data_IF_895642343555
#
_entry.id   IF_895642343555
#
_cell.length_a   1.000
_cell.length_b   1.000
_cell.length_c   1.000
_cell.angle_alpha   90.00
_cell.angle_beta   90.00
_cell.angle_gamma   90.00
#
_symmetry.space_group_name_H-M   'P 1'
#
loop_
_entity.id
_entity.type
_entity.pdbx_description
1 polymer ?
#
# COMPACT_ATOMS: atom_id res chain seq x y z
N UNK A 1 15.22 13.19 -24.48
CA UNK A 1 14.43 13.48 -23.71
C UNK A 1 15.25 13.50 -22.15
N UNK A 2 14.80 14.82 -21.32
CA UNK A 2 15.76 14.47 -20.27
C UNK A 2 14.89 14.16 -19.02
N UNK A 3 14.26 13.64 -18.44
CA UNK A 3 13.20 12.90 -17.59
C UNK A 3 14.31 13.27 -16.32
N UNK A 4 13.38 14.58 -15.85
CA UNK A 4 14.48 14.67 -14.18
C UNK A 4 13.92 13.59 -13.28
N UNK A 5 14.57 12.94 -12.53
CA UNK A 5 14.32 12.04 -11.28
C UNK A 5 13.69 12.89 -10.33
N UNK A 6 13.86 14.26 -10.60
CA UNK A 6 13.71 15.12 -9.23
C UNK A 6 13.05 16.37 -9.42
N UNK A 7 12.29 17.27 -9.32
CA UNK A 7 11.65 18.15 -9.36
C UNK A 7 11.40 18.84 -8.01
N UNK A 8 11.81 19.70 -7.98
CA UNK A 8 12.40 21.20 -6.63
C UNK A 8 13.05 20.15 -5.97
N UNK A 9 14.18 19.52 -5.95
CA UNK A 9 14.91 18.89 -5.00
C UNK A 9 14.34 17.09 -4.35
N UNK A 10 12.71 17.20 -5.01
CA UNK A 10 12.34 15.48 -4.57
C UNK A 10 12.11 14.82 -5.65
N UNK A 11 11.97 13.60 -5.14
CA UNK A 11 11.86 12.32 -6.54
C UNK A 11 10.75 12.74 -7.08
N UNK A 12 10.67 12.23 -8.42
CA UNK A 12 9.21 12.19 -8.89
C UNK A 12 8.23 11.28 -8.69
N UNK A 13 6.96 10.77 -8.67
CA UNK A 13 6.51 10.38 -8.72
C UNK A 13 6.84 9.19 -9.36
N UNK A 14 7.03 9.20 -10.42
CA UNK A 14 7.91 7.97 -11.61
C UNK A 14 9.02 7.39 -10.82
N UNK A 15 9.54 8.30 -10.45
CA UNK A 15 11.17 7.73 -9.57
C UNK A 15 10.71 6.67 -8.39
N UNK A 16 9.75 7.35 -7.46
CA UNK A 16 9.65 7.02 -6.39
C UNK A 16 8.57 5.26 -6.65
N UNK A 17 8.18 5.36 -7.96
CA UNK A 17 7.25 4.29 -8.53
C UNK A 17 8.34 3.48 -8.61
N UNK A 18 9.65 3.58 -9.53
CA UNK A 18 10.40 2.78 -10.73
C UNK A 18 11.22 2.18 -9.13
N UNK A 19 11.50 3.10 -8.00
CA UNK A 19 12.12 2.44 -6.85
C UNK A 19 11.18 1.68 -6.30
N UNK A 20 10.21 0.88 -5.65
CA UNK A 20 8.93 0.13 -5.63
C UNK A 20 9.08 -1.04 -6.54
N UNK A 21 9.41 -1.25 -7.75
CA UNK A 21 9.29 -2.02 -8.75
C UNK A 21 10.14 -2.92 -8.38
N UNK A 22 11.74 -1.50 -8.81
CA UNK A 22 12.55 -2.94 -8.06
C UNK A 22 12.73 -3.12 -6.76
N UNK A 23 12.47 -2.90 -6.06
CA UNK A 23 12.46 -3.36 -4.63
C UNK A 23 11.35 -4.56 -4.63
N UNK A 24 10.55 -4.39 -4.81
CA UNK A 24 9.50 -5.55 -5.64
C UNK A 24 10.04 -6.97 -6.39
N UNK A 25 10.93 -6.54 -7.61
CA UNK A 25 11.78 -7.60 -7.81
C UNK A 25 12.94 -8.36 -7.11
N UNK A 26 12.85 -8.22 -6.05
CA UNK A 26 13.81 -8.59 -4.94
C UNK A 26 15.26 -7.86 -4.94
N UNK A 27 15.48 -6.44 -5.75
CA UNK A 27 16.51 -5.84 -4.95
C UNK A 27 17.19 -5.29 -3.77
N UNK A 28 17.93 -5.70 -3.20
CA UNK A 28 18.10 -4.73 -2.14
C UNK A 28 17.59 -3.29 -2.56
N UNK A 29 17.91 -2.53 -1.00
CA UNK A 29 17.15 -1.28 -1.10
C UNK A 29 18.40 -0.72 -0.74
N UNK A 30 19.99 -0.46 -0.93
CA UNK A 30 21.33 -0.18 -1.32
C UNK A 30 21.46 0.02 -2.73
N UNK A 31 20.86 -1.12 -3.16
CA UNK A 31 20.98 -1.57 -4.68
C UNK A 31 20.30 -1.13 -5.84
N UNK A 32 19.06 -0.04 -5.22
CA UNK A 32 17.88 1.00 -5.78
C UNK A 32 18.51 1.80 -6.93
N UNK A 33 19.14 2.75 -6.07
CA UNK A 33 20.09 3.92 -6.94
C UNK A 33 21.06 3.21 -7.80
N UNK A 34 21.74 2.69 -7.77
CA UNK A 34 22.72 1.92 -8.90
C UNK A 34 22.00 1.47 -9.93
N UNK A 35 21.27 0.83 -9.83
CA UNK A 35 20.37 0.30 -10.79
C UNK A 35 19.34 0.70 -11.36
N UNK A 36 18.78 2.01 -11.07
CA UNK A 36 18.28 2.99 -11.55
C UNK A 36 19.37 4.07 -12.20
N UNK A 37 20.80 3.80 -12.01
CA UNK A 37 21.96 4.59 -12.95
C UNK A 37 22.13 3.60 -13.92
N UNK A 38 22.09 2.56 -13.53
CA UNK A 38 22.71 1.72 -14.80
C UNK A 38 21.36 1.31 -15.81
N UNK A 39 20.01 1.21 -15.31
CA UNK A 39 19.05 1.76 -16.35
C UNK A 39 19.03 2.79 -17.20
N UNK A 40 19.15 4.00 -16.66
CA UNK A 40 19.41 4.85 -16.53
C UNK A 40 20.65 5.38 -18.23
N UNK A 41 21.45 4.64 -18.00
CA UNK A 41 22.56 4.67 -19.34
C UNK A 41 22.20 3.57 -20.35
N UNK A 42 21.31 2.75 -19.83
CA UNK A 42 20.83 1.94 -21.28
C UNK A 42 20.07 2.89 -22.14
N UNK A 43 19.19 4.00 -21.36
CA UNK A 43 18.99 4.72 -22.46
C UNK A 43 19.97 6.31 -22.70
N UNK A 44 20.64 6.19 -22.59
CA UNK A 44 21.55 7.24 -22.65
C UNK A 44 22.12 8.84 -21.79
N UNK A 45 21.20 8.09 -20.60
CA UNK A 45 20.95 9.38 -19.57
C UNK A 45 21.96 8.87 -18.14
N UNK A 46 22.65 10.06 -17.71
CA UNK A 46 23.59 9.92 -16.93
C UNK A 46 22.79 10.57 -15.57
N UNK A 47 22.81 9.54 -14.41
CA UNK A 47 22.61 9.80 -13.29
C UNK A 47 23.85 10.71 -12.35
N UNK A 48 24.30 11.42 -12.02
CA UNK A 48 25.47 12.05 -11.14
C UNK A 48 25.16 11.26 -9.77
N UNK A 49 26.49 11.07 -8.94
CA UNK A 49 26.32 9.79 -8.13
C UNK A 49 25.43 10.57 -6.78
N UNK A 50 25.78 12.00 -7.12
CA UNK A 50 24.71 12.45 -5.75
C UNK A 50 23.38 13.06 -5.96
N UNK A 51 22.70 12.42 -6.81
CA UNK A 51 21.56 12.53 -7.21
C UNK A 51 20.90 11.03 -7.44
N UNK A 52 22.09 9.99 -6.96
CA UNK A 52 21.21 8.78 -6.72
C UNK A 52 20.47 8.70 -5.36
N UNK A 53 19.54 7.62 -5.57
CA UNK A 53 18.44 7.28 -4.40
C UNK A 53 19.67 6.68 -3.50
N UNK A 54 19.36 7.49 -2.43
CA UNK A 54 19.82 6.43 -1.19
C UNK A 54 19.09 5.44 -0.39
N UNK A 55 19.49 4.35 0.29
CA UNK A 55 19.30 3.11 0.94
C UNK A 55 17.71 3.88 1.71
N UNK A 56 18.26 5.12 2.50
CA UNK A 56 17.18 5.76 3.31
C UNK A 56 15.79 6.00 2.37
N UNK A 57 16.15 6.58 1.36
CA UNK A 57 14.84 6.96 0.17
C UNK A 57 13.94 6.15 0.04
N UNK A 58 15.25 4.93 -0.89
CA UNK A 58 14.21 4.18 -1.19
C UNK A 58 13.39 2.89 -0.21
N UNK A 59 13.73 3.25 1.07
CA UNK A 59 13.08 2.35 2.18
C UNK A 59 11.66 3.33 2.51
N UNK A 60 11.96 4.86 2.20
CA UNK A 60 10.88 5.73 2.60
C UNK A 60 9.68 5.64 1.10
N UNK A 61 10.17 5.55 -0.29
CA UNK A 61 9.49 5.03 -0.94
C UNK A 61 8.76 4.04 -0.76
N UNK A 62 8.94 2.87 -0.08
CA UNK A 62 8.56 1.70 0.74
C UNK A 62 6.82 2.05 1.35
N UNK A 63 7.61 2.78 2.30
CA UNK A 63 6.85 3.01 3.40
C UNK A 63 5.65 4.08 3.01
N UNK A 64 5.97 4.67 2.24
CA UNK A 64 4.61 6.13 1.36
C UNK A 64 3.89 5.53 0.75
N UNK A 65 4.44 4.05 -0.05
CA UNK A 65 3.55 2.88 -0.79
C UNK A 65 2.36 2.53 0.09
N UNK A 66 2.67 2.09 1.32
CA UNK A 66 2.07 1.71 2.81
C UNK A 66 1.40 2.38 2.89
N UNK A 67 1.46 3.71 3.24
CA UNK A 67 0.51 4.77 3.57
C UNK A 67 -0.61 5.00 2.44
N UNK A 68 0.09 4.91 1.15
CA UNK A 68 -1.21 4.88 0.15
C UNK A 68 -2.09 4.05 0.11
N UNK A 69 -1.62 2.81 0.63
CA UNK A 69 -2.58 1.31 0.50
C UNK A 69 -3.69 1.90 1.50
N UNK A 70 -3.26 2.35 3.08
CA UNK A 70 -4.23 2.40 3.87
C UNK A 70 -5.07 3.40 3.73
N UNK A 71 -4.91 4.59 3.21
CA UNK A 71 -5.58 5.54 2.52
C UNK A 71 -6.63 5.40 1.57
N UNK A 72 -6.14 4.07 0.78
CA UNK A 72 -6.75 3.66 -0.44
C UNK A 72 -7.99 3.01 0.70
N UNK A 73 -7.33 1.79 0.78
CA UNK A 73 -8.72 0.58 2.04
C UNK A 73 -9.56 2.04 2.98
N UNK A 74 -9.26 2.78 3.32
CA UNK A 74 -10.73 3.79 4.24
C UNK A 74 -11.50 4.58 3.03
N UNK A 75 -11.27 4.85 1.37
CA UNK A 75 -11.62 5.29 0.98
C UNK A 75 -12.31 4.41 -0.76
N UNK A 76 -12.38 3.38 -0.51
CA UNK A 76 -12.32 1.93 -1.17
C UNK A 76 -13.82 1.27 -0.39
N UNK A 77 -15.14 1.40 -0.78
CA UNK A 77 -16.08 1.16 0.20
C UNK A 77 -16.46 -0.61 -0.37
N UNK A 78 -17.21 -1.33 0.40
CA UNK A 78 -17.68 -2.13 0.26
C UNK A 78 -16.17 -3.43 0.06
N UNK A 79 -16.19 -4.13 1.24
CA UNK A 79 -15.16 -4.85 1.56
C UNK A 79 -15.28 -6.86 1.87
N UNK A 80 -14.84 -7.39 1.15
CA UNK A 80 -15.20 -9.11 1.68
C UNK A 80 -13.26 -9.22 2.15
N UNK A 81 -13.36 -9.25 3.27
CA UNK A 81 -11.86 -9.35 4.38
C UNK A 81 -11.54 -11.01 4.18
N UNK A 82 -10.27 -11.35 3.79
CA UNK A 82 -9.58 -12.61 4.22
C UNK A 82 -8.41 -12.37 4.91
N UNK A 83 -7.97 -13.21 5.95
CA UNK A 83 -6.28 -13.64 6.26
C UNK A 83 -5.65 -14.99 5.75
N UNK A 84 -4.52 -14.97 5.64
CA UNK A 84 -3.92 -16.02 5.65
C UNK A 84 -2.73 -15.83 6.77
N UNK A 85 -2.01 -17.19 7.45
CA UNK A 85 -0.91 -17.14 8.13
C UNK A 85 -0.43 -17.95 8.07
N UNK A 86 1.20 -17.80 7.71
CA UNK A 86 2.29 -18.95 8.21
C UNK A 86 3.13 -18.56 8.79
N UNK A 87 3.49 -19.93 9.46
CA UNK A 87 5.57 -19.63 10.67
C UNK A 87 6.04 -19.65 9.87
N UNK A 88 7.65 -18.95 10.23
CA UNK A 88 8.57 -19.15 9.71
C UNK A 88 9.86 -18.58 10.99
N UNK A 89 10.44 -19.74 11.49
CA UNK A 89 11.31 -19.83 12.50
C UNK A 89 10.39 -19.44 13.68
N UNK A 90 9.35 -19.91 14.13
CA UNK A 90 8.43 -20.08 15.45
C UNK A 90 8.28 -18.52 15.69
N UNK A 91 8.27 -17.51 14.94
CA UNK A 91 7.55 -16.39 14.85
C UNK A 91 5.91 -16.88 13.73
N UNK A 92 5.06 -15.99 14.24
CA UNK A 92 3.52 -15.90 13.18
C UNK A 92 3.59 -14.98 12.36
N UNK A 93 3.54 -14.88 10.63
CA UNK A 93 3.16 -14.13 9.86
C UNK A 93 1.32 -14.03 9.77
N UNK A 94 0.32 -12.97 9.79
CA UNK A 94 -0.87 -13.18 9.07
C UNK A 94 -0.80 -11.81 8.25
N UNK A 95 -1.17 -12.29 7.02
CA UNK A 95 -1.30 -11.44 5.82
C UNK A 95 -2.42 -10.85 5.84
N UNK A 96 -3.19 -9.39 5.73
CA UNK A 96 -4.52 -9.79 5.88
C UNK A 96 -4.83 -9.05 3.96
N UNK A 97 -5.71 -9.63 3.71
CA UNK A 97 -6.36 -8.70 2.43
C UNK A 97 -7.93 -8.04 2.59
N UNK A 98 -7.91 -7.29 1.55
CA UNK A 98 -9.33 -6.62 1.34
C UNK A 98 -9.37 -6.74 0.38
N UNK A 99 -10.82 -7.10 0.04
CA UNK A 99 -11.61 -7.37 -1.83
C UNK A 99 -12.64 -6.38 -1.65
N UNK A 100 -12.39 -5.03 -2.39
CA UNK A 100 -13.20 -3.81 -2.83
C UNK A 100 -13.61 -3.70 -4.06
N UNK A 101 -15.03 -3.33 -4.59
CA UNK A 101 -15.23 -2.75 -5.63
C UNK A 101 -14.61 -1.46 -5.78
N UNK A 102 -13.72 -1.50 -6.59
CA UNK A 102 -13.08 -0.32 -6.80
C UNK A 102 -13.78 1.08 -7.96
N UNK A 103 -13.17 2.10 -7.66
CA UNK A 103 -13.81 2.79 -8.95
C UNK A 103 -13.00 2.42 -10.28
N UNK A 104 -13.29 2.89 -11.53
CA UNK A 104 -12.40 2.79 -12.92
C UNK A 104 -11.77 4.42 -12.58
N UNK A 105 -10.63 4.12 -11.95
CA UNK A 105 -9.51 5.48 -12.03
C UNK A 105 -8.80 6.49 -12.82
N UNK A 106 -9.37 5.85 -14.29
CA UNK A 106 -9.44 6.51 -15.84
C UNK A 106 -10.83 6.94 -16.13
N UNK A 107 -11.94 6.79 -15.32
CA UNK A 107 -13.16 7.27 -16.40
C UNK A 107 -13.57 8.19 -14.80
N UNK A 108 -14.12 7.64 -13.80
CA UNK A 108 -14.45 8.33 -12.57
C UNK A 108 -13.93 8.08 -11.61
N UNK A 109 -12.85 8.47 -11.04
CA UNK A 109 -12.55 7.99 -9.84
C UNK A 109 -12.92 7.91 -8.59
N UNK A 110 -14.16 8.26 -8.79
CA UNK A 110 -15.27 8.16 -7.28
C UNK A 110 -16.54 7.78 -7.64
N UNK A 111 -16.28 6.55 -8.71
CA UNK A 111 -17.83 6.22 -8.95
C UNK A 111 -17.71 5.06 -9.13
N UNK A 112 -18.00 3.82 -8.37
CA UNK A 112 -18.03 2.56 -8.11
C UNK A 112 -19.06 1.89 -9.04
N UNK A 113 -18.60 1.21 -9.74
CA UNK A 113 -19.93 0.55 -10.16
C UNK A 113 -20.04 -0.74 -9.40
N UNK A 114 -21.51 -1.26 -9.58
CA UNK A 114 -22.06 -2.50 -8.81
C UNK A 114 -21.56 -3.39 -9.50
N UNK A 115 -21.56 -3.65 -10.65
CA UNK A 115 -21.30 -4.34 -11.74
C UNK A 115 -19.45 -4.69 -12.00
N UNK A 116 -18.92 -3.69 -11.42
CA UNK A 116 -17.54 -4.07 -11.21
C UNK A 116 -16.74 -5.13 -10.79
N UNK A 117 -15.52 -5.68 -11.35
CA UNK A 117 -15.11 -6.77 -10.80
C UNK A 117 -13.92 -6.18 -9.41
N UNK A 118 -14.76 -7.01 -8.27
CA UNK A 118 -13.79 -6.81 -7.30
C UNK A 118 -12.39 -7.01 -7.58
N UNK A 119 -11.88 -5.93 -6.69
CA UNK A 119 -9.97 -6.25 -6.50
C UNK A 119 -9.47 -5.91 -5.45
N UNK A 120 -8.31 -6.67 -5.48
CA UNK A 120 -7.84 -7.65 -4.04
C UNK A 120 -6.63 -5.82 -3.66
N UNK A 121 -6.93 -5.70 -2.49
CA UNK A 121 -5.74 -4.22 -1.78
C UNK A 121 -5.37 -5.37 -0.53
N UNK A 122 -3.82 -5.18 -0.53
CA UNK A 122 -3.18 -5.74 0.86
C UNK A 122 -3.56 -5.01 1.92
N UNK A 123 -3.81 -5.81 3.38
CA UNK A 123 -4.35 -5.59 4.47
C UNK A 123 -2.99 -5.05 5.55
N UNK A 124 -1.81 -5.85 5.11
CA UNK A 124 -0.76 -5.72 5.95
C UNK A 124 -0.63 -7.03 5.83
N UNK A 125 1.16 -7.34 6.67
CA UNK A 125 1.48 -8.47 7.07
C UNK A 125 2.02 -7.80 8.57
N UNK A 126 1.29 -8.99 9.73
CA UNK A 126 1.83 -8.75 11.22
C UNK A 126 2.25 -10.09 11.39
N UNK A 127 3.22 -10.42 12.80
CA UNK A 127 3.88 -10.70 13.30
C UNK A 127 2.24 -11.32 14.96
N UNK A 128 2.43 -12.04 14.41
CA UNK A 128 1.31 -12.98 15.70
C UNK A 128 2.22 -13.44 16.55
N UNK A 129 1.69 -13.13 18.20
CA UNK A 129 2.37 -14.40 18.79
C UNK A 129 1.37 -15.26 19.36
N UNK A 130 -0.10 -14.97 19.15
CA UNK A 130 -1.13 -15.66 19.67
C UNK A 130 -2.06 -16.11 18.97
N UNK A 131 -2.47 -17.15 18.78
CA UNK A 131 -3.55 -17.88 17.29
C UNK A 131 -5.19 -17.41 18.10
N UNK A 132 -5.27 -16.78 19.18
CA UNK A 132 -6.84 -17.10 19.60
C UNK A 132 -7.70 -16.23 19.26
N UNK A 133 -8.60 -16.78 18.53
CA UNK A 133 -10.00 -16.26 18.38
C UNK A 133 -9.90 -14.34 18.18
N UNK A 134 -10.31 -14.46 19.96
CA UNK A 134 -9.89 -12.98 20.30
C UNK A 134 -8.72 -12.06 19.74
N UNK A 135 -7.76 -12.96 19.58
CA UNK A 135 -6.24 -11.81 19.28
C UNK A 135 -6.59 -11.86 17.91
N UNK A 136 -7.23 -12.82 16.76
CA UNK A 136 -7.22 -12.56 15.50
C UNK A 136 -8.20 -11.28 15.41
N UNK A 137 -9.78 -11.15 16.16
CA UNK A 137 -10.01 -9.92 15.98
C UNK A 137 -9.80 -8.65 16.73
N UNK A 138 -9.01 -8.29 17.36
CA UNK A 138 -7.93 -7.31 18.02
C UNK A 138 -7.54 -6.84 17.14
N UNK A 139 -6.64 -7.75 16.38
CA UNK A 139 -5.64 -7.84 15.00
C UNK A 139 -6.54 -7.30 14.04
N UNK A 140 -7.70 -7.55 13.29
CA UNK A 140 -8.62 -6.91 12.61
C UNK A 140 -8.98 -5.52 13.12
N UNK A 141 -9.41 -5.46 14.40
CA UNK A 141 -9.88 -3.99 14.56
C UNK A 141 -8.92 -3.43 14.42
N UNK A 142 -7.07 -3.71 14.66
CA UNK A 142 -6.71 -2.59 14.67
C UNK A 142 -5.69 -1.93 13.28
N UNK A 143 -5.95 -3.23 12.38
CA UNK A 143 -5.92 -3.03 11.09
C UNK A 143 -6.63 -1.81 10.68
N UNK A 144 -8.03 -2.21 10.62
CA UNK A 144 -9.25 -1.44 10.25
C UNK A 144 -8.97 0.17 10.96
N UNK A 145 -8.89 0.52 12.45
CA UNK A 145 -8.29 1.85 13.13
C UNK A 145 -7.43 1.92 12.44
N UNK A 146 -6.24 1.89 11.94
CA UNK A 146 -5.11 2.28 11.53
C UNK A 146 -5.51 2.78 10.16
N UNK A 147 -6.30 2.20 9.40
CA UNK A 147 -6.59 2.36 8.08
C UNK A 147 -7.24 3.70 7.86
N UNK A 148 -8.35 3.73 8.87
CA UNK A 148 -9.66 4.86 9.30
C UNK A 148 -8.59 5.76 9.76
N UNK A 149 -7.73 5.98 10.94
CA UNK A 149 -6.56 7.25 11.09
C UNK A 149 -6.24 7.88 9.79
N UNK A 150 -5.05 6.94 9.12
CA UNK A 150 -4.62 7.35 8.01
C UNK A 150 -5.36 7.95 6.68
N UNK A 151 -6.76 7.44 6.40
CA UNK A 151 -7.65 7.85 5.84
C UNK A 151 -8.35 9.51 6.14
N UNK A 152 -8.71 9.39 7.59
CA UNK A 152 -9.38 10.48 8.48
C UNK A 152 -8.71 11.47 8.19
N UNK A 153 -6.83 11.53 8.54
CA UNK A 153 -6.02 12.28 8.55
C UNK A 153 -5.61 12.66 7.39
N UNK A 154 -6.19 12.38 5.72
CA UNK A 154 -5.23 12.41 4.62
C UNK A 154 -6.44 13.93 4.38
N UNK A 155 -5.56 14.78 3.35
CA UNK A 155 -6.26 15.56 2.57
C UNK A 155 -7.22 15.05 1.63
N UNK A 156 -7.40 13.84 1.52
CA UNK A 156 -8.19 13.40 0.28
C UNK A 156 -9.34 13.41 1.11
N UNK A 157 -9.99 12.69 2.36
CA UNK A 157 -10.98 12.51 3.33
C UNK A 157 -11.22 14.26 3.77
N UNK A 158 -10.51 15.23 3.57
CA UNK A 158 -10.72 16.54 4.30
C UNK A 158 -11.56 17.34 2.50
N UNK A 159 -11.06 17.12 1.94
CA UNK A 159 -11.47 17.80 0.04
C UNK A 159 -12.91 17.06 0.57
N UNK A 160 -13.04 15.72 0.85
CA UNK A 160 -14.27 15.29 0.14
C UNK A 160 -15.34 15.14 1.11
N UNK A 161 -15.25 15.72 2.64
CA UNK A 161 -15.72 15.69 3.78
C UNK A 161 -16.40 14.20 4.16
N UNK A 162 -15.49 13.18 4.00
CA UNK A 162 -15.71 11.96 4.38
C UNK A 162 -14.82 11.22 5.26
N UNK A 163 -15.63 10.57 6.21
CA UNK A 163 -14.63 9.79 6.91
C UNK A 163 -15.10 8.42 6.92
N UNK A 164 -14.13 7.68 7.66
CA UNK A 164 -13.74 6.41 7.13
C UNK A 164 -13.83 5.71 9.30
N UNK A 165 -14.90 5.27 9.65
CA UNK A 165 -14.76 4.34 11.22
C UNK A 165 -15.36 3.22 11.02
N UNK A 166 -14.36 2.27 12.10
CA UNK A 166 -14.83 0.94 12.73
C UNK A 166 -16.22 0.91 12.33
N UNK A 167 -17.44 1.35 12.95
CA UNK A 167 -18.75 1.26 12.21
C UNK A 167 -19.38 1.16 11.29
N UNK A 168 -18.41 2.22 10.02
CA UNK A 168 -18.80 2.04 8.64
C UNK A 168 -18.42 0.72 8.35
N UNK A 169 -16.86 0.27 8.30
CA UNK A 169 -16.18 -1.13 8.26
C UNK A 169 -17.33 -1.94 8.50
N UNK A 170 -18.04 -2.23 9.93
CA UNK A 170 -18.88 -3.34 10.17
C UNK A 170 -19.85 -3.35 9.21
N UNK A 171 -20.37 -2.28 8.48
CA UNK A 171 -21.89 -1.73 8.17
C UNK A 171 -21.25 -2.22 6.60
N UNK A 172 -20.29 -2.21 5.68
CA UNK A 172 -20.00 -2.45 4.40
C UNK A 172 -19.47 -3.76 4.78
N UNK A 173 -18.93 -4.17 5.62
CA UNK A 173 -18.27 -5.59 5.46
C UNK A 173 -19.86 -6.85 5.14
N UNK A 174 -18.92 -7.74 3.78
CA UNK A 174 -19.96 -8.24 3.33
C UNK A 174 -19.51 -9.95 3.80
N UNK A 175 -18.62 -10.48 4.01
CA UNK A 175 -18.11 -11.31 4.62
C UNK A 175 -16.68 -11.53 5.04
N UNK A 176 -16.19 -12.63 5.66
CA UNK A 176 -14.53 -12.60 5.79
C UNK A 176 -13.97 -14.37 5.66
N UNK A 177 -13.73 -14.16 4.70
CA UNK A 177 -12.57 -15.93 4.44
C UNK A 177 -11.57 -16.18 5.01
N UNK A 178 -11.68 -17.35 6.24
CA UNK A 178 -10.58 -17.57 6.89
C UNK A 178 -10.19 -18.95 7.03
N UNK A 179 -9.26 -19.45 6.89
CA UNK A 179 -9.07 -20.99 7.36
C UNK A 179 -9.51 -20.75 8.55
N UNK A 180 -10.44 -22.43 8.82
CA UNK A 180 -11.03 -22.27 10.10
C UNK A 180 -12.31 -21.38 10.74
#
# INVERSE_FOLDING_TARGET
>A
MTTKLTRQGMYTVHARRMARDIIAAGAAREKVGPLMSKIAQIFGVKIHRNRMMSRRTASRCVLEGGIATQMQNGFELSVTISADSTSNRGNNFESAKFQHRVPDYQKDPFFVDPASTPRIRHGGVESTVDHSSQQSVAGWKKRVEGNAQVFNDSPLAARRQMKFTFRIFLRILKGMNGDH
#
